data_IF_521809553520
#
_entry.id   IF_521809553520
#
_cell.length_a   1.000
_cell.length_b   1.000
_cell.length_c   1.000
_cell.angle_alpha   90.00
_cell.angle_beta   90.00
_cell.angle_gamma   90.00
#
_symmetry.space_group_name_H-M   'P 1'
#
loop_
_entity.id
_entity.type
_entity.pdbx_description
1 polymer ?
#
# COMPACT_ATOMS: atom_id res chain seq x y z
N UNK A 1 -20.96 7.04 4.33
CA UNK A 1 -20.70 6.10 5.25
C UNK A 1 -19.34 5.38 4.85
N UNK A 2 -18.30 6.03 5.58
CA UNK A 2 -16.68 5.71 5.64
C UNK A 2 -16.85 4.10 6.19
N UNK A 3 -16.21 3.40 5.32
CA UNK A 3 -16.44 1.70 6.23
C UNK A 3 -15.29 1.94 7.68
N UNK A 4 -15.39 0.72 7.97
CA UNK A 4 -14.24 0.65 8.86
C UNK A 4 -13.17 0.97 9.23
N UNK A 5 -12.22 2.38 9.92
CA UNK A 5 -11.23 2.71 9.72
C UNK A 5 -10.19 1.89 10.74
N UNK A 6 -9.11 1.16 10.81
CA UNK A 6 -8.32 0.52 11.93
C UNK A 6 -6.96 1.90 11.88
N UNK A 7 -6.85 2.11 13.40
CA UNK A 7 -5.32 2.79 13.80
C UNK A 7 -4.99 2.07 14.57
N UNK A 8 -3.82 1.47 14.97
CA UNK A 8 -3.19 1.28 16.20
C UNK A 8 -1.75 2.04 16.35
N UNK A 9 -1.37 1.72 17.84
CA UNK A 9 -0.23 2.62 18.27
C UNK A 9 0.31 1.12 18.81
N UNK A 10 1.98 0.86 18.71
CA UNK A 10 2.51 -0.10 19.39
C UNK A 10 3.93 0.24 19.69
N UNK A 11 4.01 0.61 21.03
CA UNK A 11 5.24 1.26 21.65
C UNK A 11 6.74 -0.16 21.51
N UNK A 12 7.54 0.15 20.88
CA UNK A 12 8.86 -0.70 20.92
C UNK A 12 9.66 -0.33 22.49
N UNK A 13 9.20 -0.10 23.01
CA UNK A 13 10.06 0.19 24.73
C UNK A 13 11.65 1.24 24.35
N UNK A 14 11.50 1.26 22.94
CA UNK A 14 12.74 1.96 23.16
C UNK A 14 12.78 3.83 22.59
N UNK A 15 11.79 4.17 22.57
CA UNK A 15 10.97 5.70 22.84
C UNK A 15 10.90 5.84 21.64
N UNK A 16 10.49 4.65 20.63
CA UNK A 16 9.92 4.73 19.06
C UNK A 16 8.65 3.71 19.09
N UNK A 17 7.45 4.64 18.48
CA UNK A 17 6.33 3.83 18.28
C UNK A 17 6.69 3.50 16.80
N UNK A 18 5.41 2.41 16.46
CA UNK A 18 4.88 1.79 15.08
C UNK A 18 3.47 2.64 15.22
N UNK A 19 2.96 2.81 14.25
CA UNK A 19 1.57 3.45 13.75
C UNK A 19 1.11 2.29 12.59
N UNK A 20 0.45 1.99 12.49
CA UNK A 20 -0.59 0.85 11.65
C UNK A 20 -1.74 1.93 11.23
N UNK A 21 -2.07 1.94 9.90
CA UNK A 21 -3.55 2.41 9.82
C UNK A 21 -3.93 1.35 8.18
N UNK A 22 -4.74 0.96 8.18
CA UNK A 22 -5.68 0.18 6.98
C UNK A 22 -6.99 1.11 6.89
N UNK A 23 -7.47 1.84 5.22
CA UNK A 23 -8.41 2.34 5.27
C UNK A 23 -9.07 1.30 3.80
N UNK A 24 -10.19 1.44 4.04
CA UNK A 24 -10.52 0.60 2.34
C UNK A 24 -12.02 1.60 1.71
N UNK A 25 -11.71 2.00 0.38
CA UNK A 25 -12.40 2.67 0.01
C UNK A 25 -13.78 2.06 -1.24
N UNK A 26 -14.90 2.39 -1.51
CA UNK A 26 -15.78 1.92 -2.75
C UNK A 26 -15.30 2.95 -3.75
N UNK A 27 -15.09 2.83 -4.79
CA UNK A 27 -14.64 3.77 -5.70
C UNK A 27 -15.81 4.66 -5.79
N UNK A 28 -14.68 6.50 -5.75
CA UNK A 28 -15.98 7.86 -5.08
C UNK A 28 -16.07 8.09 -6.46
N UNK A 29 -15.02 7.89 -7.59
CA UNK A 29 -14.79 8.80 -8.62
C UNK A 29 -14.42 7.51 -10.01
N UNK A 30 -15.08 8.09 -11.21
CA UNK A 30 -14.42 7.18 -12.20
C UNK A 30 -13.09 6.84 -12.85
N UNK A 31 -12.84 7.91 -12.65
CA UNK A 31 -11.29 7.59 -13.20
C UNK A 31 -10.52 6.92 -12.45
N UNK A 32 -9.98 5.63 -12.74
CA UNK A 32 -9.10 4.61 -11.85
C UNK A 32 -7.70 5.30 -11.51
N UNK A 33 -7.09 6.20 -12.08
CA UNK A 33 -5.85 6.07 -11.28
C UNK A 33 -6.32 7.02 -10.36
N UNK A 34 -6.69 8.08 -10.30
CA UNK A 34 -7.11 9.30 -9.66
C UNK A 34 -7.80 8.39 -8.62
N UNK A 35 -8.63 7.69 -8.51
CA UNK A 35 -9.14 6.86 -7.85
C UNK A 35 -8.22 6.23 -6.47
N UNK A 36 -7.54 5.62 -7.14
CA UNK A 36 -5.96 5.13 -6.62
C UNK A 36 -5.18 6.17 -5.79
N UNK A 37 -5.13 7.31 -6.32
CA UNK A 37 -4.15 8.38 -5.65
C UNK A 37 -5.12 8.72 -4.34
N UNK A 38 -6.14 9.08 -4.59
CA UNK A 38 -6.78 9.71 -3.50
C UNK A 38 -7.24 8.96 -2.49
N UNK A 39 -7.22 7.40 -2.38
CA UNK A 39 -7.27 6.38 -1.64
C UNK A 39 -5.88 6.19 -0.95
N UNK A 40 -4.80 6.36 -1.79
CA UNK A 40 -3.65 6.35 -0.92
C UNK A 40 -3.30 7.37 -0.11
N UNK A 41 -3.97 8.73 -0.28
CA UNK A 41 -3.37 9.95 0.05
C UNK A 41 -4.59 9.94 1.49
N UNK A 42 -5.63 9.27 0.97
CA UNK A 42 -6.28 9.39 2.56
C UNK A 42 -5.69 8.40 3.66
N UNK A 43 -5.52 6.75 3.11
CA UNK A 43 -4.78 6.20 4.27
C UNK A 43 -3.72 6.53 4.61
N UNK A 44 -2.59 7.42 3.85
CA UNK A 44 -1.49 7.87 4.37
C UNK A 44 -1.82 9.44 5.37
N UNK A 45 -2.57 10.17 5.40
CA UNK A 45 -2.76 11.28 6.04
C UNK A 45 -3.33 11.24 7.32
N UNK A 46 -3.63 9.84 7.67
CA UNK A 46 -3.81 9.21 9.20
C UNK A 46 -2.58 9.53 9.66
N UNK A 47 -1.21 9.12 9.21
CA UNK A 47 0.11 9.12 9.45
C UNK A 47 0.35 10.47 10.57
N UNK A 48 0.45 11.14 8.93
CA UNK A 48 0.76 12.61 8.98
C UNK A 48 -0.14 13.36 10.40
N UNK A 49 -1.39 12.81 10.44
CA UNK A 49 -2.05 13.62 11.34
C UNK A 49 -1.98 13.47 13.22
N UNK A 50 -1.42 11.94 12.95
CA UNK A 50 -0.79 11.49 14.31
C UNK A 50 0.83 11.83 14.51
N UNK A 51 1.39 12.85 13.37
CA UNK A 51 2.94 13.18 13.67
C UNK A 51 3.87 11.89 13.44
N UNK A 52 3.31 11.06 13.09
CA UNK A 52 4.16 9.88 12.60
C UNK A 52 5.10 10.35 10.86
N UNK A 53 5.94 9.82 10.37
CA UNK A 53 6.64 9.84 9.19
C UNK A 53 6.09 8.09 8.70
N UNK A 54 5.40 8.39 7.44
CA UNK A 54 5.34 7.15 6.81
C UNK A 54 6.70 6.38 6.15
N UNK A 55 6.68 5.08 6.72
CA UNK A 55 7.46 4.34 6.15
C UNK A 55 7.77 3.51 5.17
N UNK A 56 6.56 3.13 5.01
CA UNK A 56 6.15 2.42 4.06
C UNK A 56 4.27 1.93 4.09
N UNK A 57 4.02 1.38 2.66
CA UNK A 57 2.82 1.29 2.13
C UNK A 57 2.29 -0.02 1.58
N UNK A 58 1.14 -0.64 2.47
CA UNK A 58 0.91 -2.12 1.71
C UNK A 58 -0.36 -1.83 0.62
N UNK A 59 -0.57 -1.93 -0.52
CA UNK A 59 -1.72 -1.99 -0.95
C UNK A 59 -2.87 -3.34 -1.03
N UNK A 60 -3.77 -2.95 -0.80
CA UNK A 60 -4.91 -3.97 -0.48
C UNK A 60 -6.19 -3.62 -1.64
N UNK A 61 -6.23 -4.44 -2.48
CA UNK A 61 -7.21 -4.52 -3.59
C UNK A 61 -8.21 -5.77 -3.55
N UNK A 62 -9.47 -5.34 -3.35
CA UNK A 62 -10.54 -6.73 -3.65
C UNK A 62 -10.81 -5.91 -5.21
N UNK A 63 -10.99 -6.90 -6.08
CA UNK A 63 -11.31 -6.54 -7.14
C UNK A 63 -11.86 -7.56 -7.89
N UNK A 64 -13.38 -7.40 -8.92
CA UNK A 64 -14.43 -8.45 -9.24
C UNK A 64 -13.82 -8.91 -10.27
N UNK A 65 -12.88 -9.66 -10.88
CA UNK A 65 -12.19 -10.34 -11.76
C UNK A 65 -13.09 -10.75 -12.89
N UNK A 66 -14.41 -11.00 -12.58
CA UNK A 66 -15.38 -11.36 -13.51
C UNK A 66 -16.10 -10.20 -14.39
N UNK A 67 -16.21 -9.03 -13.68
CA UNK A 67 -16.91 -7.87 -14.03
C UNK A 67 -15.83 -6.60 -14.80
N UNK A 68 -14.92 -6.70 -14.12
CA UNK A 68 -13.69 -5.55 -14.21
C UNK A 68 -12.57 -6.06 -14.98
N UNK A 69 -11.53 -5.64 -15.73
CA UNK A 69 -10.80 -6.13 -16.36
C UNK A 69 -9.67 -5.70 -15.29
N UNK A 70 -8.47 -6.61 -15.42
CA UNK A 70 -7.21 -6.14 -14.88
C UNK A 70 -6.65 -5.01 -15.41
N UNK A 71 -6.40 -4.40 -15.91
CA UNK A 71 -5.67 -2.98 -17.00
C UNK A 71 -6.46 -2.03 -15.88
N UNK A 72 -7.72 -1.98 -15.48
CA UNK A 72 -8.09 -1.03 -14.85
C UNK A 72 -7.46 -1.30 -13.14
N UNK A 73 -7.81 -2.32 -12.26
CA UNK A 73 -6.69 -2.39 -10.98
C UNK A 73 -5.35 -2.15 -11.33
N UNK A 74 -4.64 -2.39 -12.31
CA UNK A 74 -3.17 -1.89 -12.46
C UNK A 74 -3.30 0.05 -12.09
N UNK A 75 -3.87 0.44 -13.00
CA UNK A 75 -4.66 2.19 -13.22
C UNK A 75 -4.64 1.94 -11.91
N UNK A 76 -5.36 2.11 -10.87
CA UNK A 76 -5.45 1.86 -9.62
C UNK A 76 -4.62 2.12 -8.72
N UNK A 77 -4.13 0.68 -8.94
CA UNK A 77 -2.89 0.57 -8.17
C UNK A 77 -1.64 1.83 -8.14
N UNK A 78 -1.38 1.96 -10.44
CA UNK A 78 -0.20 3.06 -10.25
C UNK A 78 -0.53 4.39 -9.55
N UNK A 79 -1.88 4.45 -9.53
CA UNK A 79 -2.12 5.93 -8.82
C UNK A 79 -2.02 5.59 -7.28
N UNK A 80 -2.09 4.56 -7.02
CA UNK A 80 -1.81 4.40 -5.15
C UNK A 80 -0.29 4.84 -5.21
N UNK A 81 0.06 3.73 -5.88
CA UNK A 81 1.67 3.82 -5.68
C UNK A 81 2.54 5.39 -5.99
N UNK A 82 1.99 6.81 -6.16
CA UNK A 82 2.37 7.87 -6.24
C UNK A 82 2.76 8.69 -5.29
N UNK A 83 1.50 8.77 -4.22
CA UNK A 83 1.65 9.23 -2.97
C UNK A 83 2.20 8.43 -1.95
N UNK A 84 2.89 7.20 -2.35
CA UNK A 84 3.17 6.38 -1.45
C UNK A 84 4.92 6.83 -0.81
N UNK A 85 5.15 6.71 -0.11
CA UNK A 85 6.31 6.65 0.35
C UNK A 85 7.63 6.69 -0.58
N UNK A 86 8.25 7.16 -0.75
CA UNK A 86 9.79 7.15 -1.54
C UNK A 86 10.57 5.93 -0.79
N UNK A 87 10.26 5.05 -2.13
CA UNK A 87 10.27 3.26 -1.72
C UNK A 87 12.10 3.17 -1.83
N UNK A 88 12.49 2.61 -0.89
CA UNK A 88 13.78 2.52 -0.84
C UNK A 88 14.18 1.98 -1.99
N UNK A 89 13.68 0.91 -2.37
CA UNK A 89 13.88 0.21 -4.01
C UNK A 89 12.59 0.61 -4.86
N UNK A 90 12.62 1.12 -6.21
CA UNK A 90 11.44 1.43 -7.06
C UNK A 90 10.70 0.39 -6.99
N UNK A 91 9.42 0.44 -6.76
CA UNK A 91 8.25 -0.01 -6.63
C UNK A 91 8.27 -0.29 -8.30
N UNK A 92 7.95 -1.87 -8.66
CA UNK A 92 7.96 -2.31 -10.24
C UNK A 92 7.23 -3.66 -10.02
N UNK A 93 6.10 -3.68 -10.66
CA UNK A 93 4.92 -4.37 -10.54
C UNK A 93 5.08 -5.91 -11.30
N UNK A 94 6.17 -5.77 -12.38
CA UNK A 94 7.48 -6.71 -12.78
C UNK A 94 7.94 -7.59 -11.30
N UNK A 95 8.17 -7.49 -10.61
CA UNK A 95 9.70 -7.76 -9.37
C UNK A 95 8.72 -9.21 -8.85
N UNK A 96 7.78 -9.33 -8.70
CA UNK A 96 7.16 -10.90 -8.40
C UNK A 96 7.39 -12.09 -8.71
N UNK A 97 7.38 -11.88 -10.39
CA UNK A 97 7.35 -12.94 -10.93
C UNK A 97 8.46 -13.29 -11.84
N UNK A 98 10.10 -12.92 -11.12
CA UNK A 98 11.37 -13.36 -11.86
C UNK A 98 11.87 -14.31 -11.13
N UNK A 99 12.50 -15.22 -11.82
CA UNK A 99 13.07 -16.42 -11.35
C UNK A 99 14.34 -16.46 -10.45
N UNK A 100 15.01 -15.19 -10.40
CA UNK A 100 16.13 -14.97 -9.36
C UNK A 100 16.16 -14.95 -8.30
N UNK A 101 14.81 -15.05 -7.78
CA UNK A 101 14.48 -14.91 -6.35
C UNK A 101 14.74 -16.20 -5.12
N UNK A 102 15.31 -17.42 -6.12
CA UNK A 102 15.22 -18.92 -5.94
C UNK A 102 17.11 -18.57 -5.05
N UNK A 103 17.89 -17.94 -5.63
CA UNK A 103 19.82 -17.93 -5.08
C UNK A 103 19.77 -17.35 -3.68
N UNK A 104 18.80 -16.55 -2.99
CA UNK A 104 19.33 -15.94 -1.96
C UNK A 104 18.94 -16.86 -0.64
N UNK A 105 17.53 -17.63 -1.02
CA UNK A 105 17.86 -18.96 0.06
C UNK A 105 18.59 -19.67 0.26
N UNK A 106 19.59 -20.16 -0.39
CA UNK A 106 20.63 -20.99 -0.56
C UNK A 106 21.96 -20.73 0.81
N UNK A 107 21.70 -19.73 0.93
CA UNK A 107 23.26 -18.77 1.79
C UNK A 107 23.01 -18.75 3.43
N UNK A 108 21.65 -19.74 3.88
CA UNK A 108 21.50 -18.95 5.51
C UNK A 108 21.54 -20.42 5.88
N UNK A 109 21.82 -21.42 5.23
CA UNK A 109 22.28 -22.97 6.26
C UNK A 109 23.85 -22.98 5.47
N UNK A 110 25.02 -22.79 6.14
CA UNK A 110 26.11 -22.86 6.61
C UNK A 110 26.96 -22.72 7.34
#
# INVERSE_FOLDING_TARGET
MKPAMMRRFYDLGNGTSIISTTDFFMPIVDNPFDFGRIAATNAISDIFAMGGKPIMAIAILGWPINTLSPDIAREVTEGGALPAVRPVSRWRADTLLTPRSRSLVSRSQA
#
